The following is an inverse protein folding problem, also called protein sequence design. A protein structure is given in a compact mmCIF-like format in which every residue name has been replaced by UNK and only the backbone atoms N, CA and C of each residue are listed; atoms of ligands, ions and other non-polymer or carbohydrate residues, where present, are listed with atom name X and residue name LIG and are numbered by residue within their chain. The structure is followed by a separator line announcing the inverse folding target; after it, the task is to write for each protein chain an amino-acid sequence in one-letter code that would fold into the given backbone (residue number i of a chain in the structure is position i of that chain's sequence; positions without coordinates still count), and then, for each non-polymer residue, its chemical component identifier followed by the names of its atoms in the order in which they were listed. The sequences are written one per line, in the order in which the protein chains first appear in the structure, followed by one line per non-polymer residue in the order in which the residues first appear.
data_IF_913677427957
#
_entry.id   IF_913677427957
#
_cell.length_a   1.000
_cell.length_b   1.000
_cell.length_c   1.000
_cell.angle_alpha   90.00
_cell.angle_beta   90.00
_cell.angle_gamma   90.00
#
_symmetry.space_group_name_H-M   'P 1'
#
loop_
_entity.id
_entity.type
_entity.pdbx_description
1 polymer ?
#
# COMPACT_ATOMS: atom_id res chain seq x y z
N UNK A 1 2.12 19.12 5.60
CA UNK A 1 3.11 19.09 5.50
C UNK A 1 3.72 17.78 4.68
N UNK A 2 3.93 17.47 3.74
CA UNK A 2 4.36 15.99 2.79
C UNK A 2 5.57 15.55 3.44
N UNK A 3 5.47 14.52 3.80
CA UNK A 3 6.86 13.70 4.49
C UNK A 3 6.88 12.61 3.48
N UNK A 4 8.47 12.27 2.56
CA UNK A 4 8.67 11.55 2.23
C UNK A 4 9.21 10.43 2.92
N UNK A 5 8.99 9.21 2.91
CA UNK A 5 9.92 8.26 3.74
C UNK A 5 10.82 7.13 3.14
N UNK A 6 10.88 7.30 1.95
CA UNK A 6 11.88 6.50 1.10
C UNK A 6 12.83 5.78 1.76
N UNK A 7 13.78 6.74 2.03
CA UNK A 7 14.75 6.25 2.60
C UNK A 7 14.69 5.77 4.24
N UNK A 8 13.65 5.81 4.98
CA UNK A 8 13.41 5.41 6.06
C UNK A 8 12.68 3.83 6.71
N UNK A 9 12.16 3.20 5.19
CA UNK A 9 11.60 2.02 5.44
C UNK A 9 12.77 1.32 5.87
N UNK A 10 12.09 0.63 6.96
CA UNK A 10 12.78 -0.70 7.26
C UNK A 10 11.95 -2.18 7.23
N UNK A 11 13.07 -2.97 7.37
CA UNK A 11 12.62 -4.37 6.99
C UNK A 11 11.01 -4.89 7.84
N UNK A 12 10.17 -5.35 7.59
CA UNK A 12 9.40 -6.11 8.48
C UNK A 12 8.84 -7.45 8.18
N UNK A 13 8.66 -8.51 8.80
CA UNK A 13 8.41 -9.56 8.80
C UNK A 13 9.19 -10.62 7.83
N UNK A 14 10.67 -10.27 8.04
CA UNK A 14 11.20 -11.04 7.36
C UNK A 14 11.77 -10.87 5.28
N UNK A 15 11.48 -9.35 5.61
CA UNK A 15 11.95 -8.92 4.00
C UNK A 15 12.82 -8.26 3.70
N UNK A 16 13.63 -8.01 2.55
CA UNK A 16 15.05 -7.61 2.12
C UNK A 16 14.16 -6.42 1.93
N UNK A 17 15.67 -5.42 1.92
CA UNK A 17 14.92 -4.05 1.39
C UNK A 17 16.67 -3.56 0.63
N UNK A 18 16.55 -3.56 -0.63
CA UNK A 18 17.82 -2.81 -1.47
C UNK A 18 17.63 -1.86 -2.01
N UNK A 19 18.46 -1.03 -1.92
CA UNK A 19 18.97 -0.16 -2.72
C UNK A 19 19.03 -0.31 -4.28
N UNK A 20 18.08 0.76 -5.32
CA UNK A 20 18.32 0.74 -6.61
C UNK A 20 17.97 2.13 -7.20
N UNK A 21 18.69 2.41 -8.42
CA UNK A 21 19.09 3.71 -9.03
C UNK A 21 17.75 4.80 -8.74
N UNK A 22 16.53 4.28 -8.78
CA UNK A 22 15.45 4.85 -8.38
C UNK A 22 14.67 4.80 -7.41
N UNK A 23 15.25 4.39 -6.16
CA UNK A 23 14.58 4.03 -4.88
C UNK A 23 14.74 2.40 -4.71
N UNK A 24 13.83 2.17 -4.09
CA UNK A 24 14.68 0.70 -3.27
C UNK A 24 13.56 -0.49 -4.04
N UNK A 25 13.62 -1.42 -3.73
CA UNK A 25 13.50 -3.02 -4.25
C UNK A 25 12.90 -3.61 -2.75
N UNK A 26 12.07 -3.80 -2.85
CA UNK A 26 11.15 -5.04 -1.10
C UNK A 26 11.14 -6.10 -2.05
N UNK A 27 11.51 -7.12 -1.47
CA UNK A 27 11.48 -8.16 -1.49
C UNK A 27 11.33 -9.73 -0.80
N UNK A 28 9.88 -10.52 -0.73
CA UNK A 28 9.27 -11.11 0.37
C UNK A 28 10.47 -12.39 1.30
N UNK A 29 10.21 -12.56 1.90
CA UNK A 29 10.73 -13.91 2.32
C UNK A 29 10.30 -14.84 1.76
N UNK A 30 11.80 -16.29 2.05
CA UNK A 30 11.13 -17.27 1.55
C UNK A 30 9.60 -18.16 1.64
N UNK A 31 9.10 -17.86 2.84
CA UNK A 31 7.95 -18.16 3.15
C UNK A 31 6.98 -17.37 2.31
N UNK A 32 6.61 -17.77 1.08
CA UNK A 32 5.22 -16.63 0.49
C UNK A 32 4.06 -16.61 0.32
N UNK A 33 3.54 -17.09 1.81
CA UNK A 33 2.16 -17.43 2.16
C UNK A 33 2.11 -15.41 3.65
N UNK A 34 4.05 -16.06 4.05
CA UNK A 34 4.03 -14.82 5.57
C UNK A 34 4.31 -13.38 4.72
N UNK A 35 3.12 -12.11 5.41
CA UNK A 35 3.49 -11.24 4.60
C UNK A 35 4.97 -9.90 4.98
N UNK A 36 5.82 -9.69 4.25
CA UNK A 36 6.76 -9.24 4.29
C UNK A 36 6.62 -7.65 3.38
N UNK A 37 6.92 -6.88 4.50
CA UNK A 37 6.66 -5.54 4.34
C UNK A 37 7.73 -4.38 4.52
N UNK A 38 7.96 -3.12 3.95
CA UNK A 38 8.79 -1.87 4.61
C UNK A 38 8.11 -1.10 5.23
N UNK A 39 8.95 -1.22 6.48
CA UNK A 39 8.03 -0.22 7.73
C UNK A 39 8.28 0.52 7.28
N UNK A 40 7.25 2.11 7.35
CA UNK A 40 7.44 3.58 8.23
C UNK A 40 7.89 3.30 9.70
N UNK A 41 8.73 4.08 9.87
CA UNK A 41 8.90 3.94 11.51
C UNK A 41 8.13 5.29 12.36
N UNK A 42 6.86 5.22 11.71
CA UNK A 42 6.32 6.79 11.83
C UNK A 42 4.54 6.16 12.28
N UNK A 43 4.41 6.85 13.26
CA UNK A 43 2.74 5.96 13.58
C UNK A 43 2.01 7.67 13.31
N UNK A 44 1.20 7.52 12.11
CA UNK A 44 0.11 8.32 12.07
C UNK A 44 -1.41 7.83 11.58
N UNK A 45 -2.52 8.99 12.43
CA UNK A 45 -3.65 9.45 12.34
C UNK A 45 -4.40 9.69 10.82
N UNK A 46 -5.24 9.74 10.94
CA UNK A 46 -6.42 9.99 10.04
C UNK A 46 -6.56 11.34 10.02
N UNK A 47 -7.08 12.43 9.56
CA UNK A 47 -7.06 12.69 8.17
C UNK A 47 -5.93 12.32 7.56
N UNK A 48 -5.32 11.78 6.64
CA UNK A 48 -4.25 11.57 5.98
C UNK A 48 -4.65 11.02 4.55
N UNK A 49 -3.38 11.04 3.71
CA UNK A 49 -3.51 10.58 2.39
C UNK A 49 -2.24 10.08 2.49
N UNK A 50 -2.20 8.94 1.94
CA UNK A 50 -0.49 7.75 1.17
C UNK A 50 -0.49 7.91 -0.10
N UNK A 51 0.64 8.08 -0.65
CA UNK A 51 0.86 8.05 -1.52
C UNK A 51 2.10 7.47 -1.88
N UNK A 52 2.08 6.07 -2.83
CA UNK A 52 3.29 5.49 -3.05
C UNK A 52 3.67 5.85 -4.81
N UNK A 53 4.51 5.57 -5.71
CA UNK A 53 4.92 5.09 -6.45
C UNK A 53 5.74 4.36 -6.64
N UNK A 54 5.16 3.15 -6.92
CA UNK A 54 5.79 1.88 -7.47
C UNK A 54 5.27 0.73 -8.44
N UNK A 55 6.02 -0.16 -8.06
CA UNK A 55 5.52 -0.96 -9.19
C UNK A 55 5.77 -2.76 -8.68
N UNK A 56 5.69 -3.75 -9.70
CA UNK A 56 5.61 -5.04 -9.31
C UNK A 56 5.70 -5.75 -10.15
N UNK A 57 7.11 -6.56 -9.62
CA UNK A 57 7.34 -7.64 -10.85
C UNK A 57 6.26 -8.78 -11.59
N UNK A 58 5.15 -8.95 -10.32
CA UNK A 58 4.07 -9.70 -10.76
C UNK A 58 2.63 -9.44 -10.42
N UNK A 59 2.54 -9.95 -9.13
CA UNK A 59 1.33 -9.87 -8.07
C UNK A 59 1.97 -9.28 -6.69
N UNK A 60 0.74 -8.44 -6.45
CA UNK A 60 1.10 -7.99 -5.17
C UNK A 60 2.09 -6.47 -4.79
N UNK A 61 1.52 -5.75 -4.92
CA UNK A 61 1.63 -4.28 -4.72
C UNK A 61 0.56 -3.81 -3.48
N UNK A 62 1.23 -4.13 -2.28
CA UNK A 62 0.48 -4.00 -1.17
C UNK A 62 0.28 -2.57 -0.22
N UNK A 63 -0.35 -2.07 -0.21
CA UNK A 63 -0.09 -0.81 1.00
C UNK A 63 -1.27 -1.18 1.97
N UNK A 64 -0.41 -1.06 3.40
CA UNK A 64 -0.86 -1.42 4.79
C UNK A 64 -0.99 -0.02 5.77
N UNK A 65 -2.36 0.08 6.77
CA UNK A 65 -2.44 1.08 7.74
C UNK A 65 -3.47 0.17 8.64
N UNK A 66 -2.63 0.10 9.42
CA UNK A 66 -3.96 -0.78 11.11
C UNK A 66 -4.30 -2.16 10.10
N UNK A 67 -5.66 -2.02 10.11
CA UNK A 67 -6.18 -3.56 9.96
C UNK A 67 -6.57 -3.40 8.15
N UNK A 68 -6.08 -2.27 7.61
CA UNK A 68 -6.25 -2.06 6.51
C UNK A 68 -5.45 -2.38 5.43
N UNK A 69 -5.99 -2.60 4.12
CA UNK A 69 -4.83 -3.28 3.12
C UNK A 69 -5.51 -2.67 1.79
N UNK A 70 -4.32 -2.32 0.79
CA UNK A 70 -5.00 -2.31 -0.77
C UNK A 70 -4.05 -3.28 -1.18
N UNK A 71 -4.26 -3.62 -2.34
CA UNK A 71 -4.04 -4.86 -2.78
C UNK A 71 -4.00 -4.51 -4.53
N UNK A 72 -2.72 -4.38 -5.18
CA UNK A 72 -3.18 -3.93 -6.93
C UNK A 72 -2.47 -5.47 -6.90
N UNK A 73 -2.88 -6.32 -8.18
CA UNK A 73 -2.14 -7.36 -8.73
C UNK A 73 -2.52 -8.47 -8.25
N UNK A 74 -3.23 -8.57 -7.27
CA UNK A 74 -3.70 -9.94 -6.20
C UNK A 74 -3.65 -10.88 -6.58
N UNK A 75 -3.52 -11.89 -6.36
CA UNK A 75 -2.47 -13.37 -6.10
C UNK A 75 -3.25 -14.26 -7.03
N UNK A 76 -4.90 -14.30 -6.59
CA UNK A 76 -6.26 -14.73 -6.66
C UNK A 76 -6.59 -14.87 -7.87
N UNK A 77 -6.57 -13.48 -8.36
CA UNK A 77 -7.57 -12.95 -9.45
C UNK A 77 -6.52 -11.62 -9.54
N UNK A 78 -5.73 -11.21 -10.65
CA UNK A 78 -4.65 -9.82 -10.68
C UNK A 78 -5.91 -8.96 -11.31
N UNK A 79 -7.14 -9.23 -11.42
CA UNK A 79 -7.80 -8.21 -12.06
C UNK A 79 -8.66 -7.74 -11.03
N UNK A 80 -8.87 -7.91 -9.57
CA UNK A 80 -9.79 -7.76 -8.46
C UNK A 80 -9.04 -6.91 -7.34
N UNK A 81 -9.30 -5.64 -7.67
CA UNK A 81 -8.93 -4.80 -6.83
C UNK A 81 -9.40 -5.29 -5.31
N UNK A 82 -8.43 -5.26 -4.24
CA UNK A 82 -8.72 -5.69 -2.51
C UNK A 82 -8.55 -4.63 -1.98
N UNK A 83 -9.39 -4.39 -1.05
CA UNK A 83 -9.13 -3.03 0.14
C UNK A 83 -9.98 -4.12 1.09
N UNK A 84 -9.22 -3.81 1.92
CA UNK A 84 -9.57 -4.22 3.69
C UNK A 84 -9.67 -2.93 4.29
N UNK A 85 -10.98 -2.65 5.12
CA UNK A 85 -11.40 -1.54 5.51
C UNK A 85 -10.19 -1.13 6.98
N UNK A 86 -10.04 -0.43 7.33
CA UNK A 86 -8.72 0.06 8.43
C UNK A 86 -9.37 -0.14 9.45
N UNK A 87 -10.74 0.10 9.99
CA UNK A 87 -11.26 -0.55 10.92
C UNK A 87 -12.17 -1.31 11.19
N UNK A 88 -12.48 -1.94 10.78
CA UNK A 88 -13.74 -3.50 10.94
C UNK A 88 -12.81 -4.10 10.15
N UNK A 89 -11.89 -4.47 9.25
CA UNK A 89 -11.01 -5.30 8.62
C UNK A 89 -11.72 -6.41 6.86
N UNK A 90 -13.32 -5.12 7.10
CA UNK A 90 -14.40 -6.13 5.77
C UNK A 90 -13.46 -5.72 4.70
N UNK A 91 -13.62 -6.87 3.81
CA UNK A 91 -12.90 -7.31 2.58
C UNK A 91 -13.64 -6.83 1.53
N UNK A 92 -13.38 -6.07 0.79
CA UNK A 92 -14.09 -5.44 -0.85
C UNK A 92 -13.38 -6.06 -1.61
N UNK A 93 -14.27 -6.69 -2.68
CA UNK A 93 -13.36 -7.55 -3.83
C UNK A 93 -14.00 -6.64 -5.07
N UNK A 94 -13.55 -5.60 -5.90
CA UNK A 94 -13.87 -4.86 -6.96
C UNK A 94 -13.14 -5.40 -8.42
N UNK A 95 -14.23 -5.97 -9.76
CA UNK A 95 -13.34 -7.04 -10.47
C UNK A 95 -13.51 -5.85 -11.42
N UNK A 96 -12.32 -6.47 -12.08
CA UNK A 96 -11.58 -5.14 -13.05
C UNK A 96 -11.14 -4.24 -12.70
N UNK A 97 -10.87 -4.15 -11.47
CA UNK A 97 -10.21 -2.28 -10.91
C UNK A 97 -9.05 -2.47 -10.45
N UNK A 98 -8.12 -3.86 -9.78
CA UNK A 98 -7.02 -4.06 -9.51
C UNK A 98 -5.26 -4.49 -9.97
N UNK A 99 -5.99 -4.34 -11.52
CA UNK A 99 -4.64 -4.63 -12.56
C UNK A 99 -4.14 -3.19 -12.92
N UNK A 100 -2.37 -3.60 -12.65
CA UNK A 100 -1.00 -2.47 -13.05
C UNK A 100 -0.53 -3.34 -13.66
N UNK A 101 -0.23 -2.51 -14.82
CA UNK A 101 1.26 -3.27 -15.63
C UNK A 101 2.47 -3.53 -15.11
N UNK A 102 2.89 -4.41 -15.56
CA UNK A 102 4.28 -4.75 -14.17
C UNK A 102 5.34 -4.39 -14.96
N UNK A 103 6.32 -4.03 -13.48
CA UNK A 103 7.74 -3.37 -14.21
C UNK A 103 7.23 -1.91 -14.60
N UNK A 104 6.09 -1.44 -14.14
CA UNK A 104 6.04 -0.11 -14.83
C UNK A 104 5.64 0.82 -13.26
N UNK A 105 6.02 1.61 -13.09
CA UNK A 105 5.70 2.77 -12.17
C UNK A 105 4.10 3.53 -12.17
N UNK A 106 3.83 3.06 -11.34
CA UNK A 106 2.27 3.68 -10.69
C UNK A 106 2.07 4.56 -9.70
N UNK A 107 1.11 5.42 -9.78
CA UNK A 107 0.93 5.90 -8.38
C UNK A 107 -0.74 5.63 -7.93
N UNK A 108 0.13 5.05 -6.91
CA UNK A 108 -1.39 4.70 -5.67
C UNK A 108 -2.23 6.09 -4.50
N UNK A 109 -2.66 6.01 -4.74
CA UNK A 109 -3.06 7.68 -3.55
C UNK A 109 -4.35 7.17 -2.62
N UNK A 110 -3.85 6.22 -1.67
CA UNK A 110 -4.80 6.30 -0.71
C UNK A 110 -5.31 6.78 0.53
N UNK A 111 -6.11 7.84 0.47
CA UNK A 111 -7.22 8.97 1.50
C UNK A 111 -7.99 8.40 2.38
N UNK A 112 -7.69 8.73 3.45
CA UNK A 112 -8.03 8.08 4.34
C UNK A 112 -8.68 9.41 5.56
N UNK A 113 -9.45 9.73 5.26
CA UNK A 113 -10.69 10.96 6.13
C UNK A 113 -11.15 10.47 7.46
N UNK A 114 -11.92 11.50 8.42
CA UNK A 114 -12.19 11.31 9.36
C UNK A 114 -13.48 10.35 9.25
N UNK A 115 -14.20 10.18 7.96
CA UNK A 115 -15.19 9.71 7.77
C UNK A 115 -15.71 8.93 6.79
N UNK A 116 -14.83 8.91 5.82
CA UNK A 116 -14.75 8.15 4.76
C UNK A 116 -13.45 7.67 4.31
N UNK A 117 -12.69 6.72 2.95
CA UNK A 117 -11.48 7.05 2.45
C UNK A 117 -11.84 6.13 1.15
N UNK A 118 -10.77 6.72 0.29
CA UNK A 118 -10.83 6.18 -1.19
C UNK A 118 -9.38 6.09 -1.65
N UNK A 119 -9.49 5.13 -2.87
CA UNK A 119 -8.25 4.89 -3.31
C UNK A 119 -7.98 5.50 -4.77
N UNK A 120 -7.36 5.89 -5.43
CA UNK A 120 -7.25 6.33 -6.69
C UNK A 120 -5.68 5.82 -7.11
N UNK A 121 -5.62 5.27 -8.05
CA UNK A 121 -4.92 4.47 -9.40
C UNK A 121 -4.20 5.59 -10.63
N UNK A 122 -3.61 5.67 -10.66
CA UNK A 122 -2.80 6.97 -12.29
C UNK A 122 -3.58 7.67 -12.47
N UNK A 123 -4.26 8.34 -11.18
CA UNK A 123 -5.25 9.54 -11.43
C UNK A 123 -6.80 8.61 -11.40
N UNK A 124 -6.98 7.30 -11.60
CA UNK A 124 -8.60 6.97 -11.85
C UNK A 124 -8.89 6.89 -10.22
N UNK A 125 -10.09 7.27 -9.81
CA UNK A 125 -10.61 7.05 -8.37
C UNK A 125 -11.47 5.09 -9.11
N UNK A 126 -10.52 4.75 -7.93
CA UNK A 126 -11.08 2.87 -8.05
C UNK A 126 -12.12 2.66 -6.90
N UNK A 127 -12.27 3.03 -5.56
CA UNK A 127 -13.02 2.59 -4.37
C UNK A 127 -12.86 3.55 -3.82
N UNK A 128 -14.24 3.53 -2.97
CA UNK A 128 -14.50 4.75 -2.06
C UNK A 128 -16.01 4.22 -0.84
N UNK A 129 -15.80 4.71 0.17
CA UNK A 129 -16.73 3.92 1.36
C UNK A 129 -16.44 5.18 2.65
N UNK A 130 -16.89 5.15 2.70
CA UNK A 130 -17.63 5.50 4.44
C UNK A 130 -17.24 4.57 5.61
N UNK A 131 -16.58 5.25 6.78
CA UNK A 131 -16.60 4.94 7.85
C UNK A 131 -15.84 5.66 8.81
N UNK A 132 -15.69 5.41 9.80
CA UNK A 132 -15.11 5.95 10.90
C UNK A 132 -13.63 5.94 11.36
N UNK A 133 -12.72 6.46 11.06
CA UNK A 133 -11.28 6.31 11.17
C UNK A 133 -10.92 7.27 12.26
N UNK A 134 -11.94 8.30 12.90
CA UNK A 134 -10.91 8.90 13.93
C UNK A 134 -10.20 7.82 14.78
N UNK A 135 -9.40 8.05 15.47
CA UNK A 135 -8.75 7.43 16.70
C UNK A 135 -8.18 6.57 16.29
N UNK A 136 -8.25 5.89 14.94
CA UNK A 136 -6.23 5.03 14.71
C UNK A 136 -5.66 5.64 14.66
N UNK A 137 -4.62 4.88 15.13
CA UNK A 137 -3.15 5.07 15.04
C UNK A 137 -2.45 4.05 14.81
N UNK A 138 -1.87 3.83 13.49
CA UNK A 138 -0.92 3.01 13.19
C UNK A 138 0.38 3.18 11.93
N UNK A 139 1.53 3.00 12.11
CA UNK A 139 2.68 2.95 11.05
C UNK A 139 1.96 2.17 9.65
N UNK A 140 2.55 3.13 8.68
CA UNK A 140 1.99 2.53 7.08
C UNK A 140 3.12 1.41 6.84
N UNK A 141 2.94 0.42 6.02
CA UNK A 141 3.80 0.10 5.20
C UNK A 141 3.36 -0.32 3.85
N UNK A 142 4.76 -0.73 3.06
CA UNK A 142 4.37 -1.04 1.49
C UNK A 142 5.11 -2.58 1.59
N UNK A 143 4.68 -3.66 0.65
CA UNK A 143 5.14 -4.47 0.36
C UNK A 143 4.99 -5.58 -0.79
N UNK A 144 5.80 -6.36 -0.82
CA UNK A 144 5.02 -7.84 -2.08
C UNK A 144 4.26 -8.71 -1.14
N UNK A 145 3.73 -9.95 -1.68
CA UNK A 145 3.26 -10.97 -1.43
C UNK A 145 3.44 -12.09 -1.84
N UNK A 146 3.64 -13.35 -1.36
CA UNK A 146 3.39 -14.42 -2.35
C UNK A 146 4.38 -14.94 -3.66
N UNK A 147 5.71 -14.61 -3.02
CA UNK A 147 7.23 -14.27 -3.92
C UNK A 147 7.12 -12.99 -5.14
N UNK A 148 6.34 -12.37 -4.96
CA UNK A 148 6.80 -11.36 -5.37
C UNK A 148 7.85 -10.00 -5.10
N UNK A 149 8.37 -9.44 -5.85
CA UNK A 149 8.77 -8.00 -5.50
C UNK A 149 8.60 -7.08 -6.02
N UNK A 150 8.31 -6.00 -5.28
CA UNK A 150 7.91 -4.47 -5.80
C UNK A 150 9.09 -3.70 -5.42
N UNK A 151 8.95 -2.58 -6.49
CA UNK A 151 10.13 -1.38 -6.10
C UNK A 151 9.09 -0.21 -5.81
N UNK A 152 9.57 0.83 -5.00
CA UNK A 152 8.99 1.61 -4.65
C UNK A 152 9.91 3.01 -4.55
N UNK A 153 9.86 4.11 -5.18
CA UNK A 153 10.33 5.21 -5.51
C UNK A 153 9.80 6.41 -4.75
N UNK A 154 8.78 6.71 -4.31
CA UNK A 154 8.42 7.39 -3.79
C UNK A 154 7.15 7.12 -2.49
N UNK A 155 6.92 7.38 -1.01
CA UNK A 155 6.26 6.72 -0.49
C UNK A 155 6.14 8.20 0.30
N UNK A 156 4.52 9.34 0.66
CA UNK A 156 4.67 10.02 0.44
C UNK A 156 3.48 10.06 1.62
N UNK A 157 3.25 10.76 2.88
CA UNK A 157 2.38 11.03 3.45
C UNK A 157 1.91 12.26 4.18
N UNK A 158 0.88 12.65 3.90
CA UNK A 158 -0.09 13.90 3.49
C UNK A 158 -1.29 14.14 4.21
N UNK A 159 -0.96 15.13 5.49
CA UNK A 159 -1.94 15.26 6.22
C UNK A 159 -3.23 15.85 5.36
N UNK A 160 -4.67 15.85 5.46
CA UNK A 160 -5.09 16.17 5.49
C UNK A 160 -6.10 17.07 6.27
N UNK A 161 -6.41 18.27 5.53
CA UNK A 161 -7.26 19.42 6.64
C UNK A 161 -8.41 18.84 6.46
#
# INVERSE_FOLDING_TARGET
MMEDLIGELIPHQGCAITRIDEGIKVAGSAMNWVLSAALAPLVVRAPLAFRVVGMTDSTNLRLYWHRGIVILNWECDVRELRVHDPLTAEQHGLPGKGFITTNEWHEVLWEIRLDSMRVVVDGELLFETKGNYAGIESAPSVGPCFGSAISVREFNITPLL
#
